data_IF_296918634833
#
_entry.id   IF_296918634833
#
_cell.length_a   1.000
_cell.length_b   1.000
_cell.length_c   1.000
_cell.angle_alpha   90.00
_cell.angle_beta   90.00
_cell.angle_gamma   90.00
#
_symmetry.space_group_name_H-M   'P 1'
#
loop_
_entity.id
_entity.type
_entity.pdbx_description
1 polymer ?
#
# COMPACT_ATOMS: atom_id res chain seq x y z
N UNK A 1 -16.15 -1.25 16.20
CA UNK A 1 -14.83 -1.23 16.73
C UNK A 1 -13.95 -0.48 16.51
N UNK A 2 -12.53 -0.21 17.22
CA UNK A 2 -12.12 0.94 17.35
C UNK A 2 -11.50 1.53 15.95
N UNK A 3 -12.05 2.98 15.63
CA UNK A 3 -11.65 3.56 14.74
C UNK A 3 -9.91 4.03 14.60
N UNK A 4 -9.44 2.45 13.59
CA UNK A 4 -8.36 2.91 13.49
C UNK A 4 -8.06 3.70 12.14
N UNK A 5 -7.19 4.48 12.36
CA UNK A 5 -7.20 5.90 11.43
C UNK A 5 -5.92 5.55 10.81
N UNK A 6 -4.64 5.30 11.24
CA UNK A 6 -3.23 4.60 11.06
C UNK A 6 -2.64 3.61 11.46
N UNK A 7 -2.22 3.17 10.01
CA UNK A 7 -1.22 1.72 10.63
C UNK A 7 0.05 1.75 9.67
N UNK A 8 1.16 1.33 10.76
CA UNK A 8 2.07 0.96 9.84
C UNK A 8 2.72 -0.66 10.44
N UNK A 9 3.19 -1.35 8.78
CA UNK A 9 3.33 -2.38 8.88
C UNK A 9 5.05 -2.42 8.83
N UNK A 10 5.58 -2.86 9.49
CA UNK A 10 7.39 -2.97 9.65
C UNK A 10 7.11 -4.95 8.71
N UNK A 11 7.42 -4.84 7.72
CA UNK A 11 7.76 -6.44 7.10
C UNK A 11 9.21 -6.51 7.34
N UNK A 12 9.39 -7.61 7.80
CA UNK A 12 10.82 -8.05 8.05
C UNK A 12 11.46 -8.53 6.91
N UNK A 13 11.17 -8.54 5.53
CA UNK A 13 11.82 -9.33 4.41
C UNK A 13 10.38 -8.82 3.60
N UNK A 14 11.43 -8.85 2.05
CA UNK A 14 10.32 -8.57 0.76
C UNK A 14 9.83 -9.75 0.32
N UNK A 15 9.51 -11.04 1.05
CA UNK A 15 8.74 -12.02 0.46
C UNK A 15 7.58 -12.46 1.05
N UNK A 16 6.50 -12.37 0.40
CA UNK A 16 5.45 -11.98 -0.02
C UNK A 16 4.65 -10.84 0.90
N UNK A 17 4.74 -10.02 1.03
CA UNK A 17 4.32 -8.70 1.72
C UNK A 17 2.85 -8.50 1.36
N UNK A 18 2.84 -8.80 0.08
CA UNK A 18 1.05 -8.70 -0.58
C UNK A 18 0.06 -9.81 -0.23
N UNK A 19 0.99 -10.76 -0.13
CA UNK A 19 0.07 -11.77 0.63
C UNK A 19 -0.43 -11.85 1.82
N UNK A 20 0.82 -11.16 2.80
CA UNK A 20 0.71 -10.94 4.38
C UNK A 20 -0.57 -10.16 4.36
N UNK A 21 -0.23 -8.97 3.58
CA UNK A 21 -1.28 -7.20 3.93
C UNK A 21 -2.56 -8.54 3.45
N UNK A 22 -2.82 -8.52 2.26
CA UNK A 22 -4.16 -9.58 1.99
C UNK A 22 -4.51 -10.59 2.99
N UNK A 23 -3.88 -11.46 3.36
CA UNK A 23 -4.57 -12.14 4.80
C UNK A 23 -4.57 -11.44 6.03
N UNK A 24 -4.29 -10.43 6.57
CA UNK A 24 -4.30 -9.47 7.83
C UNK A 24 -5.70 -9.06 7.73
N UNK A 25 -6.24 -8.37 6.45
CA UNK A 25 -7.56 -8.06 6.48
C UNK A 25 -8.82 -8.94 5.54
N UNK A 26 -8.46 -10.40 5.69
CA UNK A 26 -8.95 -11.09 5.04
C UNK A 26 -9.58 -10.61 3.38
N UNK A 27 -8.66 -10.36 2.59
CA UNK A 27 -8.39 -9.42 1.41
C UNK A 27 -9.39 -7.91 0.93
N UNK A 28 -10.20 -7.34 2.32
CA UNK A 28 -10.65 -6.16 2.78
C UNK A 28 -9.68 -4.94 3.36
N UNK A 29 -9.61 -4.19 2.64
CA UNK A 29 -8.60 -3.26 3.41
C UNK A 29 -9.56 -1.82 4.12
N UNK A 30 -9.09 -2.43 5.73
CA UNK A 30 -9.99 -1.39 6.05
C UNK A 30 -10.23 -0.04 5.97
N UNK A 31 -11.11 0.75 6.51
CA UNK A 31 -10.97 2.78 6.40
C UNK A 31 -9.93 2.98 7.18
N UNK A 32 -8.88 2.74 6.61
CA UNK A 32 -8.07 3.66 7.06
C UNK A 32 -7.36 5.02 6.59
N UNK A 33 -7.22 6.28 7.30
CA UNK A 33 -6.66 7.38 6.63
C UNK A 33 -5.10 7.15 5.99
N UNK A 34 -4.29 6.71 6.91
CA UNK A 34 -3.23 6.61 6.75
C UNK A 34 -2.92 4.75 7.08
N UNK A 35 -1.85 4.76 6.06
CA UNK A 35 -0.88 3.57 5.70
C UNK A 35 0.83 3.25 5.92
N UNK A 36 1.42 2.94 6.23
CA UNK A 36 3.00 2.70 5.54
C UNK A 36 3.19 1.41 5.85
N UNK A 37 3.61 1.14 4.98
CA UNK A 37 4.02 -0.21 4.17
C UNK A 37 5.69 -0.12 4.16
N UNK A 38 6.59 -0.85 4.93
CA UNK A 38 8.04 -1.98 4.59
C UNK A 38 7.90 -2.78 3.69
N UNK A 39 8.94 -2.37 2.41
CA UNK A 39 9.66 -3.86 1.42
C UNK A 39 8.38 -3.64 1.00
N UNK A 40 7.42 -2.65 0.38
CA UNK A 40 6.18 -3.81 -0.25
C UNK A 40 6.29 -2.92 -1.54
N UNK A 41 6.42 -3.79 -2.35
CA UNK A 41 6.96 -3.44 -3.95
C UNK A 41 5.46 -4.06 -4.81
N UNK A 42 4.67 -4.08 -4.88
CA UNK A 42 3.17 -4.16 -5.32
C UNK A 42 2.07 -3.36 -5.59
N UNK A 43 1.69 -2.99 -6.06
CA UNK A 43 0.51 -1.99 -6.12
C UNK A 43 -0.90 -2.71 -6.71
N UNK A 44 -1.71 -3.63 -5.93
CA UNK A 44 -3.23 -3.75 -5.98
C UNK A 44 -3.83 -2.93 -6.49
N UNK A 45 -4.38 -2.79 -7.97
CA UNK A 45 -5.74 -2.08 -8.14
C UNK A 45 -6.78 -2.02 -7.38
N UNK A 46 -7.35 -1.18 -6.95
CA UNK A 46 -8.94 -1.06 -6.42
C UNK A 46 -8.76 -1.56 -4.65
N UNK A 47 -7.14 -1.89 -3.86
CA UNK A 47 -7.67 -2.52 -2.69
C UNK A 47 -7.42 -1.25 -1.74
N UNK A 48 -6.41 -0.37 -1.95
CA UNK A 48 -6.63 1.02 -1.65
C UNK A 48 -7.29 1.95 -1.55
N UNK A 49 -8.96 2.14 -1.73
CA UNK A 49 -9.70 2.59 -1.88
C UNK A 49 -10.11 3.96 -1.31
N UNK A 50 -9.74 3.68 0.27
CA UNK A 50 -10.55 4.89 1.14
C UNK A 50 -9.12 5.54 1.75
N UNK A 51 -7.70 5.17 0.96
CA UNK A 51 -6.48 5.90 2.12
C UNK A 51 -6.27 7.31 1.25
N UNK A 52 -5.58 8.29 2.09
CA UNK A 52 -5.32 9.17 2.09
C UNK A 52 -4.32 9.51 2.17
N UNK A 53 -3.46 9.26 3.02
CA UNK A 53 -1.65 8.58 2.92
C UNK A 53 -0.93 7.59 2.52
N UNK A 54 -0.63 7.33 2.01
CA UNK A 54 0.31 6.08 1.89
C UNK A 54 1.95 6.30 1.66
N UNK A 55 2.48 5.61 2.67
CA UNK A 55 4.47 5.63 2.44
C UNK A 55 4.63 4.11 2.48
N UNK A 56 5.20 3.93 1.32
CA UNK A 56 6.45 3.13 1.15
C UNK A 56 7.64 3.65 1.98
N UNK A 57 8.35 2.34 2.62
CA UNK A 57 9.63 2.71 3.19
C UNK A 57 10.73 1.32 2.91
N UNK A 58 11.68 1.88 2.71
CA UNK A 58 12.91 0.94 2.46
C UNK A 58 12.39 -0.14 1.24
N UNK A 59 12.21 0.49 -0.02
CA UNK A 59 11.96 -0.39 -1.37
C UNK A 59 13.49 -0.50 -1.67
N UNK A 60 13.47 -2.19 -1.57
CA UNK A 60 14.47 -2.66 -2.16
C UNK A 60 14.84 -2.71 -3.26
N UNK A 61 16.01 -2.06 -4.43
CA UNK A 61 15.45 -1.41 -5.65
C UNK A 61 16.38 -2.97 -6.28
N UNK A 62 15.71 -3.62 -6.88
CA UNK A 62 15.79 -3.73 -8.30
C UNK A 62 15.06 -2.86 -9.43
N UNK A 63 15.39 -2.19 -10.33
CA UNK A 63 14.59 -1.47 -11.24
C UNK A 63 13.66 -2.40 -12.03
N UNK A 64 13.33 -3.66 -12.17
CA UNK A 64 12.62 -4.33 -12.72
C UNK A 64 11.21 -4.48 -11.34
N UNK A 65 11.15 -4.21 -10.15
CA UNK A 65 10.28 -3.73 -9.77
C UNK A 65 9.02 -2.07 -9.36
N UNK A 66 9.87 -1.76 -9.94
CA UNK A 66 9.46 0.43 -9.62
C UNK A 66 7.64 0.09 -10.45
N UNK A 67 6.70 -0.25 -10.26
CA UNK A 67 5.90 0.72 -11.19
C UNK A 67 5.84 1.05 -12.27
N UNK A 68 5.31 0.85 -13.13
CA UNK A 68 5.21 0.97 -14.39
C UNK A 68 4.12 2.59 -14.64
N UNK A 69 4.38 3.42 -15.78
CA UNK A 69 3.90 4.55 -15.26
C UNK A 69 2.20 4.44 -15.55
N UNK A 70 1.81 3.50 -16.26
CA UNK A 70 0.58 3.23 -16.26
C UNK A 70 -0.02 2.33 -14.92
N UNK A 71 0.68 1.68 -14.12
CA UNK A 71 0.55 0.65 -13.08
C UNK A 71 0.12 2.22 -11.79
N UNK A 72 1.42 3.24 -12.08
CA UNK A 72 1.08 4.08 -11.37
C UNK A 72 -0.37 5.06 -11.42
N UNK A 73 -0.36 5.35 -12.55
CA UNK A 73 -1.87 6.09 -12.79
C UNK A 73 -2.79 5.01 -12.70
N UNK A 74 -3.13 4.11 -12.55
CA UNK A 74 -4.64 3.17 -12.47
C UNK A 74 -4.85 3.06 -11.10
N UNK A 75 -3.19 3.24 -10.07
CA UNK A 75 -3.56 3.57 -8.84
C UNK A 75 -3.94 4.53 -8.10
N UNK A 76 -3.37 5.33 -8.75
CA UNK A 76 -4.10 6.77 -8.54
C UNK A 76 -5.54 6.99 -8.96
N UNK A 77 -6.32 6.42 -9.89
CA UNK A 77 -7.48 6.02 -10.13
C UNK A 77 -8.53 5.50 -8.96
N UNK A 78 -7.75 4.71 -8.56
CA UNK A 78 -8.24 3.30 -7.45
C UNK A 78 -8.51 4.29 -6.42
N UNK A 79 -7.70 5.27 -5.96
CA UNK A 79 -7.33 6.21 -4.79
C UNK A 79 -7.69 7.28 -5.05
N UNK A 80 -9.32 7.26 -5.12
CA UNK A 80 -9.94 8.80 -5.31
C UNK A 80 -9.89 10.11 -4.03
N UNK A 81 -9.58 9.31 -2.82
CA UNK A 81 -9.27 10.23 -1.44
C UNK A 81 -7.98 10.59 -1.10
N UNK A 82 -6.78 10.08 -2.23
CA UNK A 82 -5.81 10.13 -2.23
C UNK A 82 -4.88 11.60 -2.30
N UNK A 83 -4.59 12.29 -0.64
CA UNK A 83 -3.53 13.32 -0.87
C UNK A 83 -2.08 13.28 -0.81
N UNK A 84 -1.61 12.23 -0.63
CA UNK A 84 -0.11 12.00 0.00
C UNK A 84 0.43 10.92 -0.47
N UNK A 85 1.66 10.94 -1.19
CA UNK A 85 2.31 9.84 -1.42
C UNK A 85 3.71 9.78 -1.09
N UNK A 86 3.96 8.84 -0.42
CA UNK A 86 5.97 9.12 -0.03
C UNK A 86 6.08 7.49 -0.41
N UNK A 87 7.53 7.66 -1.27
CA UNK A 87 7.85 6.26 -1.60
C UNK A 87 9.61 6.31 -1.42
#
# INVERSE_FOLDING_TARGET
>A
APELVSLTIDMLSTIDAESHLLALFNGHMPKLWRLCLEYFLTWPSGYFTSLMHICFHHQSVPQSTCPTTSQFLDFLEACPTFEMLVM
#
